data_IF_588393257154
#
_entry.id   IF_588393257154
#
_cell.length_a   1.000
_cell.length_b   1.000
_cell.length_c   1.000
_cell.angle_alpha   90.00
_cell.angle_beta   90.00
_cell.angle_gamma   90.00
#
_symmetry.space_group_name_H-M   'P 1'
#
loop_
_entity.id
_entity.type
_entity.pdbx_description
1 polymer ?
#
# COMPACT_ATOMS: atom_id res chain seq x y z
N UNK A 1 8.51 -6.76 -15.06
CA UNK A 1 6.81 -5.60 -15.46
C UNK A 1 7.58 -4.72 -13.87
N UNK A 2 8.59 -4.53 -13.06
CA UNK A 2 8.81 -3.66 -12.51
C UNK A 2 8.87 -2.27 -12.74
N UNK A 3 9.83 -2.02 -13.77
CA UNK A 3 10.09 -0.57 -14.50
C UNK A 3 9.32 0.06 -14.90
N UNK A 4 7.91 -0.30 -15.53
CA UNK A 4 7.00 0.60 -15.73
C UNK A 4 6.13 0.70 -14.44
N UNK A 5 6.10 -0.20 -13.69
CA UNK A 5 5.26 -0.49 -12.52
C UNK A 5 5.28 1.50 -11.98
N UNK A 6 7.10 1.47 -11.57
CA UNK A 6 7.60 2.30 -10.55
C UNK A 6 7.42 3.84 -11.34
N UNK A 7 7.17 3.86 -12.63
CA UNK A 7 6.82 4.78 -13.54
C UNK A 7 5.50 5.41 -13.85
N UNK A 8 4.57 4.60 -13.25
CA UNK A 8 3.43 4.47 -13.39
C UNK A 8 2.90 5.79 -11.64
N UNK A 9 3.38 4.79 -10.98
CA UNK A 9 3.18 5.60 -9.48
C UNK A 9 3.82 6.77 -9.38
N UNK A 10 4.92 7.01 -10.54
CA UNK A 10 5.44 8.28 -10.39
C UNK A 10 4.68 9.51 -10.83
N UNK A 11 4.12 9.35 -12.01
CA UNK A 11 2.95 9.86 -12.68
C UNK A 11 2.11 10.20 -11.84
N UNK A 12 0.97 9.24 -11.18
CA UNK A 12 0.39 9.18 -10.31
C UNK A 12 0.98 10.40 -8.98
N UNK A 13 2.02 10.13 -8.56
CA UNK A 13 2.38 10.90 -7.63
C UNK A 13 2.79 12.75 -7.92
N UNK A 14 2.83 12.50 -8.91
CA UNK A 14 3.31 14.44 -9.84
C UNK A 14 2.07 14.49 -10.03
N UNK A 15 0.54 13.72 -10.18
CA UNK A 15 -0.68 14.18 -10.74
C UNK A 15 -1.41 15.24 -9.15
N UNK A 16 -1.00 13.78 -8.02
CA UNK A 16 -1.73 14.05 -6.99
C UNK A 16 -0.86 16.00 -6.46
N UNK A 17 -0.24 16.07 -6.43
CA UNK A 17 0.76 16.87 -6.05
C UNK A 17 0.84 18.46 -6.74
N UNK A 18 0.47 18.35 -8.51
CA UNK A 18 0.02 19.25 -8.93
C UNK A 18 -1.32 19.67 -8.46
N UNK A 19 -2.32 18.74 -8.56
CA UNK A 19 -3.95 18.89 -7.95
C UNK A 19 -3.80 19.26 -6.68
N UNK A 20 -2.87 19.04 -5.90
CA UNK A 20 -3.29 18.98 -3.98
C UNK A 20 -3.62 18.60 -3.66
N UNK A 21 -3.92 17.04 -4.25
CA UNK A 21 -4.73 16.21 -3.27
C UNK A 21 -4.23 14.85 -2.82
N UNK A 22 -4.72 13.92 -2.37
CA UNK A 22 -4.08 12.33 -2.37
C UNK A 22 -4.53 11.34 -3.79
N UNK A 23 -3.56 10.68 -4.00
CA UNK A 23 -3.73 9.99 -4.49
C UNK A 23 -5.09 8.94 -4.72
N UNK A 24 -5.85 8.87 -3.06
CA UNK A 24 -7.12 8.07 -3.15
C UNK A 24 -7.98 8.99 -3.44
N UNK A 25 -8.14 10.29 -3.07
CA UNK A 25 -9.08 11.44 -3.80
C UNK A 25 -9.20 11.24 -5.25
N UNK A 26 -7.77 11.17 -6.47
CA UNK A 26 -8.36 11.14 -7.67
C UNK A 26 -8.91 9.59 -8.03
N UNK A 27 -8.50 8.73 -7.05
CA UNK A 27 -9.19 7.25 -7.49
C UNK A 27 -10.77 7.01 -6.93
N UNK A 28 -11.22 8.42 -6.17
CA UNK A 28 -12.47 8.13 -5.82
C UNK A 28 -13.04 8.77 -4.68
N UNK A 29 -11.76 8.79 -3.49
CA UNK A 29 -12.13 9.60 -2.39
C UNK A 29 -12.03 8.18 -1.44
N UNK A 30 -12.08 8.31 0.20
CA UNK A 30 -12.18 7.74 0.68
C UNK A 30 -13.48 6.55 1.25
N UNK A 31 -13.42 5.26 0.99
CA UNK A 31 -14.43 4.54 1.59
C UNK A 31 -14.36 4.16 2.43
N UNK A 32 -13.57 3.97 3.93
CA UNK A 32 -13.62 3.30 4.82
C UNK A 32 -12.10 4.24 5.70
N UNK A 33 -12.62 4.16 7.20
CA UNK A 33 -11.57 5.20 7.63
C UNK A 33 -10.13 4.18 7.92
N UNK A 34 -10.08 2.91 8.17
CA UNK A 34 -9.07 2.31 8.26
C UNK A 34 -9.13 0.87 7.57
N UNK A 35 -7.39 0.52 7.08
CA UNK A 35 -7.08 -0.39 6.42
C UNK A 35 -6.70 -1.45 7.63
N UNK A 36 -7.49 -2.72 6.98
CA UNK A 36 -6.73 -4.11 7.69
C UNK A 36 -5.34 -4.41 7.12
N UNK A 37 -4.59 -4.50 7.70
CA UNK A 37 -3.40 -5.25 7.86
C UNK A 37 -2.51 -6.45 8.00
N UNK A 38 -2.27 -7.65 7.67
CA UNK A 38 -1.78 -8.65 8.42
C UNK A 38 -0.51 -8.76 7.76
N UNK A 39 0.20 -9.92 9.14
CA UNK A 39 1.60 -9.98 9.29
C UNK A 39 1.92 -10.97 8.52
N UNK A 40 2.92 -10.92 7.99
CA UNK A 40 3.65 -12.47 8.15
C UNK A 40 3.91 -12.96 9.57
N UNK A 41 4.12 -14.19 9.47
CA UNK A 41 4.51 -14.89 10.44
C UNK A 41 5.58 -16.46 10.01
N UNK A 42 6.97 -15.79 10.32
CA UNK A 42 8.16 -16.56 9.80
C UNK A 42 8.52 -17.55 11.69
N UNK A 43 8.82 -18.44 11.05
CA UNK A 43 9.07 -19.91 11.72
C UNK A 43 9.86 -20.78 11.04
N UNK A 44 10.89 -21.54 11.88
CA UNK A 44 11.07 -22.92 11.17
C UNK A 44 10.37 -24.16 11.81
N UNK A 45 9.73 -23.29 12.65
CA UNK A 45 8.76 -24.70 13.79
C UNK A 45 7.61 -24.13 13.97
N UNK A 46 6.89 -25.13 14.34
CA UNK A 46 5.36 -24.27 14.55
C UNK A 46 5.61 -23.70 16.04
N UNK A 47 6.32 -24.25 16.62
CA UNK A 47 6.23 -23.99 17.96
C UNK A 47 6.86 -22.23 18.66
N UNK A 48 7.72 -22.32 17.87
CA UNK A 48 8.15 -20.95 17.71
C UNK A 48 7.26 -19.73 17.48
N UNK A 49 6.59 -19.60 16.43
CA UNK A 49 5.55 -18.96 15.95
C UNK A 49 4.87 -18.90 16.77
N UNK A 50 3.89 -19.68 17.79
CA UNK A 50 2.94 -20.38 18.28
C UNK A 50 3.07 -19.17 20.05
N UNK A 51 4.73 -18.47 20.24
CA UNK A 51 5.05 -17.90 21.22
C UNK A 51 5.12 -16.81 21.24
N UNK A 52 5.07 -16.36 19.36
CA UNK A 52 5.21 -14.48 18.86
C UNK A 52 3.80 -13.95 19.16
#
# INVERSE_FOLDING_TARGET
MSALAGIDQALWDIKGKALGVSVSDLLGGQVRDKIRVYSWIGGDRPADTARA
#
